data_IF_269381339240
#
_entry.id   IF_269381339240
#
_cell.length_a   1.000
_cell.length_b   1.000
_cell.length_c   1.000
_cell.angle_alpha   90.00
_cell.angle_beta   90.00
_cell.angle_gamma   90.00
#
_symmetry.space_group_name_H-M   'P 1'
#
loop_
_entity.id
_entity.type
_entity.pdbx_description
1 polymer ?
#
# COMPACT_ATOMS: atom_id res chain seq x y z
N UNK A 1 -7.51 -9.08 22.79
CA UNK A 1 -7.77 -7.63 22.75
C UNK A 1 -8.04 -7.42 21.39
N UNK A 2 -9.62 -6.55 21.02
CA UNK A 2 -9.71 -6.45 19.72
C UNK A 2 -9.33 -5.54 18.98
N UNK A 3 -8.39 -5.01 18.45
CA UNK A 3 -7.86 -4.26 17.51
C UNK A 3 -8.61 -4.43 16.02
N UNK A 4 -9.30 -3.67 15.83
CA UNK A 4 -9.86 -3.54 14.08
C UNK A 4 -8.55 -3.09 12.99
N UNK A 5 -8.37 -4.24 12.15
CA UNK A 5 -7.54 -4.39 10.89
C UNK A 5 -8.71 -4.43 10.22
N UNK A 6 -8.91 -2.94 9.33
CA UNK A 6 -9.31 -2.74 8.03
C UNK A 6 -8.93 -3.12 6.76
N UNK A 7 -8.61 -4.12 6.96
CA UNK A 7 -8.26 -4.88 5.50
C UNK A 7 -8.99 -4.77 4.08
N UNK A 8 -8.58 -3.42 3.80
CA UNK A 8 -9.14 -3.26 2.39
C UNK A 8 -8.51 -4.60 1.39
N UNK A 9 -9.72 -4.51 0.26
CA UNK A 9 -8.73 -5.49 -0.95
C UNK A 9 -8.03 -4.66 -2.08
N UNK A 10 -7.29 -3.87 -1.33
CA UNK A 10 -6.52 -2.84 -2.33
C UNK A 10 -5.21 -3.56 -2.81
N UNK A 11 -5.67 -4.41 -3.15
CA UNK A 11 -4.69 -5.06 -3.97
C UNK A 11 -3.85 -4.70 -5.27
N UNK A 12 -4.72 -3.84 -5.88
CA UNK A 12 -4.40 -3.26 -7.22
C UNK A 12 -4.09 -1.78 -7.19
N UNK A 13 -3.89 -0.87 -5.82
CA UNK A 13 -3.70 0.41 -5.64
C UNK A 13 -2.27 0.89 -5.39
N UNK A 14 -1.90 -0.01 -4.00
CA UNK A 14 -0.85 0.57 -3.33
C UNK A 14 0.27 0.45 -4.11
N UNK A 15 0.65 -0.37 -4.66
CA UNK A 15 1.40 -0.86 -5.06
C UNK A 15 1.83 0.01 -6.55
N UNK A 16 0.89 0.41 -7.23
CA UNK A 16 1.11 2.11 -7.93
C UNK A 16 1.23 3.02 -7.15
N UNK A 17 0.57 3.20 -6.11
CA UNK A 17 0.59 4.32 -5.41
C UNK A 17 2.35 4.87 -4.74
N UNK A 18 2.71 3.99 -4.39
CA UNK A 18 4.16 3.89 -4.43
C UNK A 18 5.33 4.28 -5.23
N UNK A 19 4.78 3.77 -6.34
CA UNK A 19 5.90 4.04 -7.43
C UNK A 19 5.13 4.62 -7.95
N UNK A 20 4.23 5.78 -7.92
CA UNK A 20 4.05 6.91 -8.20
C UNK A 20 4.26 7.81 -7.80
N UNK A 21 4.72 7.93 -6.20
CA UNK A 21 5.07 8.91 -5.16
C UNK A 21 6.70 9.30 -5.45
N UNK A 22 7.11 7.80 -6.00
CA UNK A 22 8.73 8.07 -6.46
C UNK A 22 9.40 8.70 -7.22
N UNK A 23 8.60 9.24 -8.59
CA UNK A 23 9.41 9.52 -9.75
C UNK A 23 9.03 11.04 -10.00
N UNK A 24 8.69 11.93 -9.02
CA UNK A 24 8.30 13.71 -9.23
C UNK A 24 9.22 14.35 -8.26
N UNK A 25 10.28 14.48 -8.44
CA UNK A 25 11.07 15.74 -7.47
C UNK A 25 12.22 16.15 -9.00
N UNK A 26 11.80 17.18 -9.21
CA UNK A 26 12.61 18.30 -10.08
C UNK A 26 13.40 19.24 -9.39
N UNK A 27 14.32 19.18 -8.97
CA UNK A 27 15.16 20.19 -8.15
C UNK A 27 15.03 21.56 -9.17
N UNK A 28 14.72 22.50 -8.57
CA UNK A 28 14.94 23.93 -9.16
C UNK A 28 15.22 24.95 -8.06
N UNK A 29 16.50 26.00 -8.63
CA UNK A 29 16.85 26.97 -7.78
C UNK A 29 16.03 28.28 -8.29
N UNK A 30 15.75 28.94 -7.10
CA UNK A 30 15.93 30.27 -6.80
C UNK A 30 14.90 30.79 -7.19
N UNK A 31 14.12 31.93 -6.31
CA UNK A 31 14.13 33.61 -5.95
C UNK A 31 13.04 34.04 -6.68
N UNK A 32 12.44 35.10 -5.80
CA UNK A 32 11.65 36.09 -6.25
C UNK A 32 10.55 35.99 -5.96
N UNK A 33 9.72 37.27 -4.99
CA UNK A 33 8.40 37.52 -4.81
C UNK A 33 8.13 38.59 -5.67
N UNK A 34 6.76 38.50 -6.05
CA UNK A 34 6.28 40.29 -6.93
C UNK A 34 4.47 39.84 -6.40
N UNK A 35 3.78 40.62 -5.98
CA UNK A 35 2.46 40.99 -6.33
C UNK A 35 1.67 41.12 -6.88
N UNK A 36 0.31 40.55 -7.28
CA UNK A 36 -0.97 41.78 -7.30
C UNK A 36 -1.74 41.17 -7.75
N UNK A 37 -2.98 41.76 -7.58
CA UNK A 37 -4.26 41.09 -7.15
C UNK A 37 -5.47 41.48 -8.72
N UNK A 38 -6.11 40.59 -8.84
CA UNK A 38 -7.68 40.87 -9.09
C UNK A 38 -7.95 39.81 -10.40
N UNK A 39 -9.26 39.57 -10.68
CA UNK A 39 -10.46 39.41 -11.15
C UNK A 39 -11.15 38.29 -12.15
N UNK A 40 -11.82 37.41 -12.30
CA UNK A 40 -13.15 36.98 -12.96
C UNK A 40 -13.20 37.33 -14.59
N UNK A 41 -13.58 36.10 -15.20
CA UNK A 41 -14.53 35.75 -15.88
C UNK A 41 -14.82 34.66 -16.14
N UNK A 42 -15.52 33.56 -16.22
CA UNK A 42 -17.08 33.73 -16.69
C UNK A 42 -16.99 33.56 -18.28
N UNK A 43 -18.04 32.73 -18.72
CA UNK A 43 -18.26 31.93 -20.39
C UNK A 43 -17.82 30.64 -20.39
N UNK A 44 -18.31 29.60 -20.50
CA UNK A 44 -19.36 29.57 -21.20
C UNK A 44 -19.75 29.37 -22.42
N UNK A 45 -19.91 27.78 -23.06
CA UNK A 45 -20.56 26.95 -24.68
C UNK A 45 -19.44 27.40 -25.97
N UNK A 46 -19.28 26.59 -26.65
CA UNK A 46 -20.54 25.38 -27.24
C UNK A 46 -20.03 24.50 -27.92
N UNK A 47 -20.92 23.69 -28.52
CA UNK A 47 -21.43 22.77 -29.31
C UNK A 47 -20.57 22.69 -30.85
N UNK A 48 -20.52 21.55 -31.54
CA UNK A 48 -19.98 21.33 -32.77
C UNK A 48 -18.80 20.82 -33.27
N UNK A 49 -18.13 19.65 -34.38
CA UNK A 49 -18.83 18.74 -34.62
C UNK A 49 -18.67 18.68 -36.25
N UNK A 50 -18.76 17.51 -36.98
CA UNK A 50 -18.84 17.32 -38.12
C UNK A 50 -17.90 17.52 -39.17
N UNK A 51 -17.75 16.39 -40.47
CA UNK A 51 -16.86 15.72 -41.34
C UNK A 51 -15.64 15.26 -41.12
N UNK A 52 -15.32 14.43 -41.95
CA UNK A 52 -15.86 13.90 -43.07
C UNK A 52 -14.61 12.42 -43.38
N UNK A 53 -15.52 11.68 -44.34
CA UNK A 53 -14.84 10.38 -45.03
C UNK A 53 -14.39 11.27 -46.80
N UNK A 54 -13.19 10.14 -47.15
CA UNK A 54 -12.99 10.75 -48.54
C UNK A 54 -10.98 10.80 -48.73
N UNK A 55 -10.57 9.74 -49.12
CA UNK A 55 -10.73 8.83 -50.59
C UNK A 55 -9.76 7.38 -49.77
N UNK A 56 -9.61 7.01 -51.04
CA UNK A 56 -10.39 6.65 -52.63
C UNK A 56 -9.30 6.62 -53.56
N UNK A 57 -8.59 5.42 -53.34
CA UNK A 57 -7.68 5.48 -55.26
C UNK A 57 -6.61 4.05 -55.04
N UNK A 58 -7.05 3.34 -56.28
CA UNK A 58 -6.37 2.39 -56.63
C UNK A 58 -4.51 1.78 -56.65
N UNK A 59 -4.12 0.74 -56.69
CA UNK A 59 -4.10 -0.23 -57.36
C UNK A 59 -2.72 -0.62 -58.45
N UNK A 60 -1.46 -0.89 -58.32
CA UNK A 60 -0.77 -1.17 -59.01
C UNK A 60 0.15 -2.12 -58.67
N UNK A 61 0.80 -2.62 -59.49
CA UNK A 61 1.71 -4.25 -59.41
C UNK A 61 1.96 -5.08 -60.74
N UNK A 62 3.17 -5.89 -60.37
CA UNK A 62 3.90 -6.55 -59.82
C UNK A 62 5.77 -5.90 -60.01
N UNK A 63 6.93 -6.41 -60.31
CA UNK A 63 7.03 -7.46 -60.45
C UNK A 63 8.06 -8.18 -59.26
N UNK A 64 8.40 -9.42 -59.64
CA UNK A 64 8.83 -10.85 -58.64
C UNK A 64 11.03 -10.44 -59.21
N UNK A 65 11.31 -10.26 -57.20
CA UNK A 65 13.03 -10.78 -57.52
C UNK A 65 12.82 -11.50 -56.18
N UNK A 66 13.66 -12.79 -56.34
CA UNK A 66 14.69 -13.28 -55.22
C UNK A 66 14.63 -12.57 -54.36
N UNK A 67 14.89 -13.96 -53.10
CA UNK A 67 15.52 -14.17 -51.94
C UNK A 67 16.91 -14.78 -52.23
N UNK A 68 17.89 -14.18 -51.64
CA UNK A 68 17.94 -14.55 -50.27
C UNK A 68 18.49 -14.33 -48.86
N UNK A 69 18.09 -14.47 -47.57
CA UNK A 69 18.75 -14.52 -46.13
C UNK A 69 17.95 -15.04 -45.45
N UNK A 70 18.41 -15.75 -44.60
CA UNK A 70 17.73 -16.30 -43.13
C UNK A 70 18.61 -15.55 -42.15
N UNK A 71 18.08 -14.15 -42.03
CA UNK A 71 18.43 -13.58 -40.92
C UNK A 71 17.46 -14.53 -39.72
N UNK A 72 18.25 -14.85 -38.97
CA UNK A 72 17.68 -15.78 -37.55
C UNK A 72 16.77 -14.57 -36.56
N UNK A 73 15.15 -14.98 -37.09
CA UNK A 73 14.52 -14.42 -35.74
C UNK A 73 14.88 -15.13 -34.12
N UNK A 74 15.76 -14.58 -33.46
CA UNK A 74 16.14 -14.69 -32.49
C UNK A 74 14.62 -14.14 -31.40
N UNK A 75 13.99 -15.10 -31.41
CA UNK A 75 13.36 -15.12 -30.21
C UNK A 75 13.84 -14.74 -29.21
N UNK A 76 13.89 -13.13 -29.10
CA UNK A 76 14.33 -12.92 -27.52
C UNK A 76 13.25 -13.01 -26.79
N UNK A 77 13.34 -14.21 -26.31
CA UNK A 77 12.78 -14.55 -24.97
C UNK A 77 12.79 -13.66 -24.15
N UNK A 78 11.91 -12.66 -24.01
CA UNK A 78 11.93 -11.84 -22.67
C UNK A 78 11.80 -12.65 -21.41
N UNK A 79 12.59 -13.46 -20.28
CA UNK A 79 12.55 -13.97 -20.03
C UNK A 79 11.88 -12.99 -18.79
N UNK A 80 10.49 -13.57 -18.83
CA UNK A 80 9.62 -13.00 -17.29
C UNK A 80 10.89 -12.68 -15.93
N UNK A 81 10.68 -11.46 -15.85
CA UNK A 81 11.35 -10.86 -15.03
C UNK A 81 10.56 -11.53 -13.75
N UNK A 82 11.46 -12.21 -12.43
CA UNK A 82 11.22 -12.82 -11.91
C UNK A 82 9.73 -12.20 -11.05
N UNK A 83 8.55 -13.13 -10.76
CA UNK A 83 7.42 -12.96 -10.02
C UNK A 83 7.77 -12.25 -9.59
N UNK A 84 6.78 -11.06 -9.23
CA UNK A 84 6.35 -10.02 -8.51
C UNK A 84 6.39 -10.42 -6.68
N UNK A 85 7.44 -10.47 -5.95
CA UNK A 85 6.89 -11.27 -4.71
C UNK A 85 5.81 -10.60 -3.90
N UNK A 86 5.22 -12.07 -3.73
CA UNK A 86 3.83 -12.03 -3.18
C UNK A 86 3.63 -11.63 -1.79
N UNK A 87 3.12 -10.97 -1.84
CA UNK A 87 2.73 -9.63 -0.56
C UNK A 87 2.98 -10.44 0.54
N UNK A 88 3.69 -10.90 1.72
CA UNK A 88 3.79 -10.90 2.61
C UNK A 88 2.72 -10.54 3.89
N UNK A 89 2.58 -11.30 4.44
CA UNK A 89 1.30 -11.36 6.21
C UNK A 89 1.85 -11.51 6.96
N UNK A 90 1.76 -10.85 8.25
CA UNK A 90 1.52 -10.99 10.01
C UNK A 90 1.05 -12.37 9.98
N UNK A 91 2.07 -13.23 10.56
CA UNK A 91 1.01 -14.59 10.86
C UNK A 91 0.22 -14.83 12.10
N UNK A 92 -1.04 -15.65 11.69
CA UNK A 92 -2.31 -15.50 12.38
C UNK A 92 -2.91 -16.93 12.18
N UNK A 93 -3.74 -17.56 13.14
CA UNK A 93 -4.66 -18.54 12.91
C UNK A 93 -6.13 -18.01 13.39
N UNK A 94 -6.87 -18.29 12.40
CA UNK A 94 -8.11 -17.91 12.53
C UNK A 94 -8.79 -19.34 13.80
N UNK A 95 -9.17 -19.04 14.66
CA UNK A 95 -9.83 -19.52 15.98
C UNK A 95 -11.70 -19.95 15.75
N UNK A 96 -11.89 -18.68 15.09
CA UNK A 96 -13.73 -19.06 15.18
C UNK A 96 -14.23 -17.71 14.04
N UNK A 97 -15.16 -18.48 13.36
CA UNK A 97 -15.57 -17.45 11.96
C UNK A 97 -16.87 -17.15 12.64
N UNK A 98 -17.56 -16.24 12.71
CA UNK A 98 -18.62 -15.61 13.28
C UNK A 98 -19.35 -14.76 12.27
N UNK A 99 -20.75 -14.38 12.28
CA UNK A 99 -21.61 -13.80 11.08
C UNK A 99 -21.21 -12.58 11.17
N UNK A 100 -20.05 -12.00 10.23
CA UNK A 100 -19.33 -10.46 9.76
C UNK A 100 -18.18 -10.32 10.19
N UNK A 101 -17.22 -11.27 11.36
CA UNK A 101 -16.20 -11.11 11.54
C UNK A 101 -15.43 -12.70 11.70
N UNK A 102 -14.15 -12.46 11.44
CA UNK A 102 -13.01 -13.22 12.27
C UNK A 102 -12.62 -13.36 13.36
N UNK A 103 -12.50 -14.11 14.44
CA UNK A 103 -11.27 -14.28 15.33
C UNK A 103 -10.08 -15.33 14.77
N UNK A 104 -9.02 -14.11 15.08
CA UNK A 104 -7.80 -14.12 14.40
C UNK A 104 -6.74 -13.75 16.17
N UNK A 105 -6.29 -15.06 16.30
CA UNK A 105 -4.69 -15.59 17.39
C UNK A 105 -3.97 -14.69 16.26
N UNK A 106 -3.10 -13.54 16.72
CA UNK A 106 -1.81 -13.40 15.91
C UNK A 106 -1.16 -13.30 16.84
N UNK A 107 0.48 -14.44 16.66
CA UNK A 107 1.35 -14.28 17.27
C UNK A 107 2.47 -13.31 17.71
N UNK A 108 3.48 -12.97 18.18
CA UNK A 108 4.28 -12.13 18.07
C UNK A 108 4.87 -11.98 17.14
N UNK A 109 5.14 -10.61 16.43
CA UNK A 109 5.75 -10.14 15.30
C UNK A 109 6.56 -8.70 15.32
N UNK A 110 7.94 -8.68 14.81
CA UNK A 110 7.88 -7.71 14.75
C UNK A 110 7.10 -6.63 13.79
N UNK A 111 7.37 -5.38 14.08
CA UNK A 111 6.77 -4.01 12.98
C UNK A 111 7.78 -2.43 12.89
N UNK A 112 7.49 -2.45 12.36
CA UNK A 112 8.11 -0.50 12.29
C UNK A 112 7.03 0.34 12.41
N UNK A 113 7.09 1.31 13.43
CA UNK A 113 5.86 1.57 13.73
C UNK A 113 6.30 3.67 14.06
N UNK A 114 5.28 4.17 13.55
CA UNK A 114 5.31 5.75 13.85
C UNK A 114 4.02 6.60 14.15
N UNK A 115 4.31 7.36 14.84
CA UNK A 115 3.22 8.27 15.36
C UNK A 115 2.63 9.24 13.90
N UNK A 116 1.87 9.73 13.52
CA UNK A 116 1.18 10.41 12.37
C UNK A 116 -0.03 11.17 12.54
N UNK A 117 0.36 12.46 11.64
CA UNK A 117 -0.83 13.10 11.25
C UNK A 117 -1.44 12.54 10.09
N UNK A 118 -0.46 12.78 9.38
CA UNK A 118 -1.30 12.47 7.29
C UNK A 118 -0.44 11.28 7.23
N UNK A 119 -1.25 10.53 6.68
CA UNK A 119 -1.59 8.92 5.95
C UNK A 119 -0.01 9.17 5.41
N UNK A 120 0.30 9.81 4.22
CA UNK A 120 1.63 9.56 3.14
C UNK A 120 2.84 10.16 3.81
N UNK A 121 2.82 10.84 5.00
CA UNK A 121 4.01 11.16 5.84
C UNK A 121 4.42 9.80 6.48
N UNK A 122 3.64 9.18 7.05
CA UNK A 122 3.50 7.87 7.75
C UNK A 122 3.85 6.53 6.62
N UNK A 123 3.54 6.56 5.64
CA UNK A 123 3.77 5.62 4.24
C UNK A 123 5.31 5.77 4.29
N UNK A 124 5.51 7.33 3.28
CA UNK A 124 6.81 7.23 3.20
C UNK A 124 7.95 7.25 3.93
N UNK A 125 8.27 7.56 5.43
CA UNK A 125 8.96 7.07 6.11
C UNK A 125 9.24 5.40 6.78
N UNK A 126 7.68 4.93 6.69
CA UNK A 126 8.01 3.37 6.98
C UNK A 126 8.32 2.87 5.73
N UNK A 127 8.30 2.96 4.47
CA UNK A 127 8.39 2.57 3.47
C UNK A 127 9.74 2.82 3.09
N UNK A 128 10.45 3.93 3.83
CA UNK A 128 11.55 4.17 3.43
C UNK A 128 12.65 3.13 4.66
N UNK A 129 12.13 3.01 5.31
CA UNK A 129 13.03 2.15 6.29
C UNK A 129 12.82 0.79 5.76
N UNK A 130 11.67 0.53 5.20
CA UNK A 130 11.61 -1.45 4.37
C UNK A 130 12.62 -1.14 2.93
N UNK A 131 12.72 -0.23 2.35
CA UNK A 131 13.74 -0.28 1.16
C UNK A 131 15.33 0.36 1.62
N UNK A 132 15.89 0.06 3.11
CA UNK A 132 16.88 0.62 3.43
C UNK A 132 17.25 1.40 4.07
N UNK A 133 16.62 2.74 4.24
CA UNK A 133 16.72 3.69 4.90
C UNK A 133 17.02 3.86 6.71
N UNK A 134 17.81 2.84 6.76
CA UNK A 134 18.15 2.27 8.45
C UNK A 134 19.49 2.20 8.99
N UNK A 135 20.09 2.02 9.94
CA UNK A 135 21.57 2.28 10.03
C UNK A 135 22.29 0.98 9.33
N UNK A 136 21.82 -0.05 9.11
CA UNK A 136 22.34 -1.40 8.47
C UNK A 136 22.26 -1.28 7.29
N UNK A 137 21.39 -0.44 6.35
CA UNK A 137 21.30 -0.70 4.67
C UNK A 137 20.25 -1.98 4.14
N UNK A 138 19.61 -2.18 5.63
CA UNK A 138 19.01 -3.29 5.29
C UNK A 138 17.60 -3.53 4.72
N UNK A 139 17.11 -4.22 4.02
CA UNK A 139 16.05 -4.14 2.91
C UNK A 139 14.46 -5.24 3.66
N UNK A 140 13.35 -4.95 3.21
CA UNK A 140 12.72 -6.65 4.09
C UNK A 140 11.62 -6.23 3.04
N UNK A 141 10.94 -7.75 3.24
CA UNK A 141 9.99 -7.67 2.14
C UNK A 141 8.61 -6.75 2.05
N UNK A 142 8.05 -6.23 1.43
CA UNK A 142 6.56 -5.58 0.83
C UNK A 142 5.54 -6.57 1.53
N UNK A 143 4.96 -5.73 2.92
CA UNK A 143 4.30 -6.32 3.59
C UNK A 143 2.64 -5.67 3.34
N UNK A 144 1.85 -6.88 3.78
CA UNK A 144 0.19 -6.44 4.04
C UNK A 144 -0.61 -6.89 4.89
N UNK A 145 -1.36 -6.25 6.31
CA UNK A 145 -1.89 -5.01 5.66
C UNK A 145 -0.43 -3.78 6.27
N UNK A 146 -1.01 -2.66 5.94
CA UNK A 146 -0.69 -1.39 6.99
C UNK A 146 -1.48 -1.65 7.98
N UNK A 147 -1.04 -1.13 9.04
CA UNK A 147 -2.02 -1.16 10.73
C UNK A 147 -2.46 0.57 10.77
N UNK A 148 -3.28 0.84 10.91
CA UNK A 148 -3.82 2.07 11.48
C UNK A 148 -4.10 2.24 12.82
N UNK A 149 -3.70 2.50 13.95
CA UNK A 149 -4.05 1.93 15.51
C UNK A 149 -4.16 3.52 15.77
N UNK A 150 -5.70 3.61 16.58
CA UNK A 150 -6.02 4.60 16.92
C UNK A 150 -6.06 4.48 18.68
N UNK A 151 -5.87 5.70 19.58
CA UNK A 151 -5.65 5.49 20.65
C UNK A 151 -6.75 6.35 21.18
N UNK A 152 -7.27 5.93 22.08
CA UNK A 152 -8.72 6.60 23.27
C UNK A 152 -8.16 8.27 23.28
N UNK A 153 -6.76 8.47 23.41
CA UNK A 153 -6.38 10.07 23.71
C UNK A 153 -6.28 10.60 22.08
N UNK A 154 -6.63 9.80 20.96
CA UNK A 154 -7.03 10.62 19.90
C UNK A 154 -5.34 10.75 19.12
N UNK A 155 -4.49 10.15 19.77
CA UNK A 155 -3.02 9.62 18.70
C UNK A 155 -3.08 8.64 17.87
N UNK A 156 -1.98 8.73 16.91
CA UNK A 156 -2.36 8.03 15.53
C UNK A 156 -1.56 6.72 15.61
N UNK A 157 -1.18 6.01 15.20
CA UNK A 157 0.28 4.74 15.32
C UNK A 157 0.09 4.11 13.48
N UNK A 158 1.17 4.39 12.76
CA UNK A 158 1.01 3.60 11.50
C UNK A 158 2.07 2.33 11.74
N UNK A 159 1.72 1.38 11.52
CA UNK A 159 2.32 0.03 11.90
C UNK A 159 2.62 -1.09 10.45
N UNK A 160 3.99 -1.64 9.99
CA UNK A 160 4.10 -1.79 8.95
C UNK A 160 4.78 -3.60 9.32
N UNK A 161 4.54 -4.12 9.10
CA UNK A 161 5.50 -5.96 9.51
C UNK A 161 6.50 -5.82 8.74
N UNK A 162 7.53 -6.35 9.39
CA UNK A 162 8.48 -6.47 8.85
C UNK A 162 8.87 -8.07 9.03
N UNK A 163 8.45 -8.42 7.57
CA UNK A 163 8.73 -9.68 6.75
C UNK A 163 10.14 -10.13 6.27
N UNK A 164 10.25 -11.22 5.83
CA UNK A 164 11.95 -11.49 5.57
C UNK A 164 12.81 -10.37 4.85
N UNK A 165 13.96 -10.24 5.12
CA UNK A 165 15.03 -9.81 4.67
C UNK A 165 14.89 -9.89 3.10
N UNK A 166 15.45 -8.46 2.11
CA UNK A 166 15.64 -8.87 1.05
C UNK A 166 17.10 -8.59 0.46
N UNK A 167 17.63 -9.70 -0.04
CA UNK A 167 19.02 -9.68 -0.89
C UNK A 167 20.20 -9.97 0.53
N UNK A 168 19.62 -10.27 1.01
CA UNK A 168 21.00 -10.98 1.87
C UNK A 168 21.31 -12.23 1.52
N UNK A 169 22.34 -12.64 1.47
CA UNK A 169 22.71 -14.65 1.01
C UNK A 169 22.41 -15.10 1.96
N UNK A 170 21.80 -14.62 3.19
CA UNK A 170 20.99 -15.30 4.48
C UNK A 170 19.76 -15.49 3.74
N UNK A 171 18.96 -16.86 3.40
CA UNK A 171 18.25 -17.29 2.91
C UNK A 171 16.60 -17.32 3.77
N UNK A 172 16.09 -16.77 3.47
CA UNK A 172 14.48 -17.12 3.94
C UNK A 172 14.79 -17.31 5.68
N UNK A 173 15.45 -17.06 6.50
CA UNK A 173 15.93 -17.00 8.05
C UNK A 173 14.69 -15.71 8.73
N UNK A 174 14.08 -16.64 9.87
CA UNK A 174 13.26 -15.44 10.57
C UNK A 174 13.76 -14.32 11.16
N UNK A 175 13.27 -12.82 11.23
CA UNK A 175 13.94 -12.23 11.40
C UNK A 175 14.02 -11.97 12.96
N UNK A 176 15.50 -11.71 13.60
CA UNK A 176 15.67 -12.12 15.11
C UNK A 176 15.01 -10.62 15.51
N UNK A 177 15.06 -10.53 16.42
CA UNK A 177 14.84 -8.42 17.20
C UNK A 177 15.77 -7.78 17.09
N UNK A 178 17.11 -8.88 18.10
CA UNK A 178 18.40 -8.02 18.29
C UNK A 178 19.44 -7.87 17.10
N UNK A 179 18.62 -8.46 15.94
CA UNK A 179 19.52 -8.70 14.50
C UNK A 179 18.99 -6.76 13.30
N UNK A 180 17.54 -6.48 14.15
CA UNK A 180 16.76 -5.28 13.26
C UNK A 180 17.77 -4.33 13.42
N UNK A 181 17.69 -3.77 12.25
CA UNK A 181 18.71 -1.98 12.40
C UNK A 181 17.85 -1.25 12.81
N UNK A 182 18.47 0.08 13.33
CA UNK A 182 18.11 1.30 13.81
C UNK A 182 17.61 1.99 12.82
N UNK A 183 16.31 2.91 12.91
CA UNK A 183 15.76 3.65 12.18
C UNK A 183 16.91 4.96 12.22
N UNK A 184 17.07 5.48 10.66
CA UNK A 184 17.71 6.79 10.85
C UNK A 184 16.66 8.02 10.66
N UNK A 185 15.21 7.67 10.53
CA UNK A 185 14.11 8.77 10.38
C UNK A 185 13.64 9.42 11.64
N UNK A 186 13.50 10.32 12.53
CA UNK A 186 13.06 10.29 13.81
C UNK A 186 11.43 10.22 13.94
N UNK A 187 10.81 9.61 14.86
CA UNK A 187 10.24 9.21 15.62
C UNK A 187 9.27 7.60 14.89
N UNK A 188 10.70 7.04 14.01
CA UNK A 188 10.02 5.74 13.31
C UNK A 188 10.83 5.30 14.44
N UNK A 189 10.22 3.88 14.74
CA UNK A 189 10.81 2.80 15.88
C UNK A 189 10.46 1.68 15.59
N UNK A 190 11.25 0.58 15.48
CA UNK A 190 11.04 -1.31 15.89
C UNK A 190 10.48 -1.39 16.72
N UNK A 191 9.35 -1.91 16.70
CA UNK A 191 8.58 -2.76 17.76
C UNK A 191 7.99 -4.17 18.02
N UNK A 192 7.13 -4.28 18.72
CA UNK A 192 6.66 -5.99 19.16
C UNK A 192 5.12 -5.48 18.69
N UNK A 193 4.48 -6.45 18.08
CA UNK A 193 3.00 -6.29 17.88
C UNK A 193 2.58 -7.63 17.75
N UNK A 194 0.96 -7.98 18.04
CA UNK A 194 0.14 -9.93 18.09
C UNK A 194 0.57 -9.80 19.42
N UNK A 195 0.49 -11.22 19.99
CA UNK A 195 0.60 -11.99 20.93
C UNK A 195 -0.87 -11.48 21.62
N UNK A 196 -2.69 -11.05 20.76
CA UNK A 196 -3.45 -10.99 21.18
C UNK A 196 -4.59 -11.61 19.91
N UNK A 197 -5.65 -12.08 20.74
CA UNK A 197 -7.42 -12.24 20.03
C UNK A 197 -7.49 -10.59 19.69
N UNK A 198 -7.33 -11.07 18.30
CA UNK A 198 -8.47 -9.79 17.45
C UNK A 198 -9.95 -10.29 16.45
N UNK A 199 -10.49 -9.40 16.56
CA UNK A 199 -11.91 -9.55 15.93
C UNK A 199 -11.39 -8.74 14.96
N UNK A 200 -11.71 -9.28 13.60
CA UNK A 200 -11.79 -8.77 12.39
C UNK A 200 -12.77 -9.00 11.47
N UNK A 201 -13.40 -7.68 10.90
CA UNK A 201 -14.30 -7.40 9.80
C UNK A 201 -13.93 -7.37 8.46
N UNK A 202 -14.52 -7.70 7.45
CA UNK A 202 -14.47 -7.15 6.12
C UNK A 202 -15.27 -5.65 5.90
N UNK A 203 -14.70 -5.21 4.92
CA UNK A 203 -16.14 -4.60 4.74
C UNK A 203 -15.42 -4.30 3.23
N UNK A 204 -16.05 -3.29 1.83
CA UNK A 204 -15.74 -2.92 0.70
C UNK A 204 -15.94 -0.91 0.59
N UNK A 205 -14.81 -1.32 -0.84
CA UNK A 205 -14.96 0.46 -0.50
C UNK A 205 -13.60 1.02 -0.06
N UNK A 206 -13.65 2.52 0.09
CA UNK A 206 -12.47 3.12 0.63
C UNK A 206 -12.10 3.50 1.97
N UNK A 207 -11.03 3.32 3.12
CA UNK A 207 -11.41 3.34 4.03
C UNK A 207 -11.46 5.19 4.23
N UNK A 208 -12.52 5.88 4.70
CA UNK A 208 -12.98 6.94 4.83
C UNK A 208 -13.05 7.13 6.34
N UNK A 209 -13.46 7.93 7.07
CA UNK A 209 -13.57 7.54 8.66
C UNK A 209 -15.00 7.17 8.90
N UNK A 210 -16.26 7.96 7.79
CA UNK A 210 -17.24 7.47 8.28
C UNK A 210 -17.33 6.08 7.58
N UNK A 211 -16.93 5.37 6.43
CA UNK A 211 -16.96 4.08 6.51
C UNK A 211 -15.94 3.14 7.47
N UNK A 212 -15.16 3.80 8.01
CA UNK A 212 -14.28 3.18 9.04
C UNK A 212 -15.27 3.14 10.93
N UNK A 213 -15.86 3.95 11.26
CA UNK A 213 -17.21 4.32 12.01
C UNK A 213 -18.17 3.26 11.52
N UNK A 214 -18.46 3.55 10.45
CA UNK A 214 -19.53 2.15 9.82
C UNK A 214 -19.58 0.60 10.22
N UNK A 215 -18.54 0.26 9.94
CA UNK A 215 -17.38 -0.99 9.76
C UNK A 215 -17.61 -1.22 11.17
N UNK A 216 -17.04 -0.32 12.48
CA UNK A 216 -16.64 -0.51 13.51
C UNK A 216 -17.52 -0.83 14.15
N UNK A 217 -18.85 -0.30 14.35
CA UNK A 217 -20.87 -0.13 14.79
C UNK A 217 -20.71 -1.28 14.79
N UNK A 218 -21.28 -1.45 12.95
CA UNK A 218 -21.24 -3.49 12.74
C UNK A 218 -20.07 -3.97 13.18
N UNK A 219 -19.31 -4.50 13.32
CA UNK A 219 -18.44 -5.55 13.99
C UNK A 219 -18.77 -5.45 15.54
N UNK A 220 -18.67 -4.29 16.22
CA UNK A 220 -19.49 -4.14 17.80
C UNK A 220 -20.50 -4.89 17.93
N UNK A 221 -21.35 -4.63 17.26
CA UNK A 221 -23.01 -5.28 17.22
C UNK A 221 -23.09 -6.24 17.08
N UNK A 222 -21.92 -7.16 15.94
CA UNK A 222 -22.23 -8.26 15.89
C UNK A 222 -21.10 -9.59 16.73
N UNK A 223 -20.26 -8.71 17.28
CA UNK A 223 -19.50 -9.33 18.84
C UNK A 223 -20.56 -9.50 19.94
N UNK A 224 -21.64 -8.40 19.96
CA UNK A 224 -21.86 -8.66 21.20
C UNK A 224 -23.84 -9.49 21.06
N UNK A 225 -23.90 -9.76 19.96
CA UNK A 225 -24.87 -10.09 19.28
C UNK A 225 -24.71 -12.03 19.70
N UNK A 226 -23.04 -12.13 19.24
CA UNK A 226 -22.70 -13.60 20.04
C UNK A 226 -22.03 -13.34 21.20
N UNK A 227 -22.40 -12.46 22.13
CA UNK A 227 -21.81 -12.44 23.54
C UNK A 227 -20.12 -12.36 23.71
N UNK A 228 -19.94 -11.78 23.25
CA UNK A 228 -18.52 -11.23 22.96
C UNK A 228 -18.01 -9.93 23.83
N UNK A 229 -17.27 -10.43 24.45
CA UNK A 229 -16.51 -8.79 25.43
C UNK A 229 -15.66 -8.36 24.87
N UNK A 230 -15.79 -7.03 24.72
CA UNK A 230 -14.55 -6.06 24.33
C UNK A 230 -13.48 -5.82 25.29
N UNK A 231 -12.40 -5.71 25.07
CA UNK A 231 -10.95 -5.14 26.51
C UNK A 231 -11.53 -3.92 26.23
N UNK A 232 -11.02 -3.18 27.17
CA UNK A 232 -11.59 -2.12 27.91
C UNK A 232 -10.91 -0.71 26.81
N UNK A 233 -9.52 -0.93 26.98
CA UNK A 233 -8.71 -0.19 25.59
C UNK A 233 -9.54 0.15 23.94
N UNK A 234 -10.02 -1.20 24.11
CA UNK A 234 -10.93 -1.38 22.79
C UNK A 234 -12.62 -0.83 22.57
N UNK A 235 -13.06 -1.05 23.98
CA UNK A 235 -14.58 -0.19 23.80
C UNK A 235 -14.22 1.17 24.55
N UNK A 236 -13.00 1.50 24.58
CA UNK A 236 -12.79 3.46 24.82
C UNK A 236 -12.48 4.22 23.31
N UNK A 237 -11.79 2.82 22.55
CA UNK A 237 -11.90 4.03 21.08
C UNK A 237 -11.60 2.26 20.10
#
# INVERSE_FOLDING_TARGET
IVKMLCATNASQSVSRQLHQSIQSVPIRPGVRCHSRRRRTAIYAADNGGFFGKLFGGSKEAPPTSKQPERVASQEVFMQANPTASEAEFPPFQTITRGKGYDLRLYGSYPVVEMAYERREEGYAALGAFIDGQNSGGARFAYTQPVTMVYAPGGGKTMQMYLGSQRGADKGDAPVSLASLPTPVEPGVRVSIAGGELIAVARFEGYITPTTAEAARAALVAALQRDGIKLSEEAAAG
#
